data_IF_927392465146
#
_entry.id   IF_927392465146
#
_cell.length_a   1.000
_cell.length_b   1.000
_cell.length_c   1.000
_cell.angle_alpha   90.00
_cell.angle_beta   90.00
_cell.angle_gamma   90.00
#
_symmetry.space_group_name_H-M   'P 1'
#
loop_
_entity.id
_entity.type
_entity.pdbx_description
1 polymer ?
#
# COMPACT_ATOMS: atom_id res chain seq x y z
N UNK A 1 -8.53 -19.23 7.59
CA UNK A 1 -9.23 -18.19 6.53
C UNK A 1 -8.84 -18.80 4.97
N UNK A 2 -9.83 -19.20 4.01
CA UNK A 2 -9.32 -19.92 2.75
C UNK A 2 -9.36 -18.98 1.66
N UNK A 3 -8.28 -17.76 2.39
CA UNK A 3 -8.29 -16.79 1.34
C UNK A 3 -6.62 -16.52 0.76
N UNK A 4 -6.23 -16.04 -0.24
CA UNK A 4 -5.08 -15.80 -0.92
C UNK A 4 -5.16 -14.47 -1.00
N UNK A 5 -3.59 -13.85 -0.85
CA UNK A 5 -3.56 -12.37 -0.65
C UNK A 5 -2.45 -11.72 -1.63
N UNK A 6 -2.66 -11.06 -2.12
CA UNK A 6 -2.02 -9.98 -3.05
C UNK A 6 -1.44 -8.81 -3.11
N UNK A 7 -1.01 -8.02 -3.82
CA UNK A 7 -1.27 -6.47 -4.32
C UNK A 7 -1.20 -6.87 -6.11
N UNK A 8 -2.41 -5.46 -6.63
CA UNK A 8 -2.85 -5.16 -7.80
C UNK A 8 -1.87 -3.69 -8.09
N UNK A 9 -0.84 -3.94 -9.18
CA UNK A 9 0.09 -2.96 -9.79
C UNK A 9 -0.60 -1.67 -10.07
N UNK A 10 0.31 -0.47 -10.43
CA UNK A 10 -0.16 1.13 -11.20
C UNK A 10 -1.03 1.19 -12.00
N UNK A 11 -1.94 2.25 -12.12
CA UNK A 11 -2.44 2.92 -13.10
C UNK A 11 -1.51 3.43 -14.06
N UNK A 12 -2.15 2.92 -15.54
CA UNK A 12 -2.00 3.51 -16.99
C UNK A 12 -2.38 4.68 -17.61
N UNK A 13 -2.29 5.39 -18.01
CA UNK A 13 -0.28 5.93 -18.32
C UNK A 13 -0.17 6.31 -17.25
N UNK A 14 1.53 6.61 -16.67
CA UNK A 14 2.19 7.06 -15.65
C UNK A 14 1.60 7.96 -15.75
N UNK A 15 1.18 8.96 -16.93
CA UNK A 15 0.97 10.30 -16.96
C UNK A 15 -0.56 10.80 -16.35
N UNK A 16 -0.25 11.15 -14.57
CA UNK A 16 -1.53 11.40 -14.05
C UNK A 16 -2.67 12.21 -14.45
N UNK A 17 -2.37 12.75 -15.24
CA UNK A 17 -3.30 13.76 -15.52
C UNK A 17 -4.11 13.24 -16.54
N UNK A 18 -3.75 12.44 -17.79
CA UNK A 18 -4.51 11.92 -18.60
C UNK A 18 -5.47 10.85 -18.17
N UNK A 19 -5.44 10.49 -16.43
CA UNK A 19 -6.56 9.49 -15.88
C UNK A 19 -7.13 10.03 -14.51
N UNK A 20 -8.42 11.13 -14.60
CA UNK A 20 -8.50 11.42 -13.19
C UNK A 20 -9.30 10.22 -12.51
N UNK A 21 -9.37 10.69 -11.47
CA UNK A 21 -10.08 9.57 -10.53
C UNK A 21 -9.07 9.04 -9.85
N UNK A 22 -9.70 8.13 -8.78
CA UNK A 22 -8.85 7.22 -7.69
C UNK A 22 -8.10 6.42 -8.29
N UNK A 23 -8.55 5.54 -9.86
CA UNK A 23 -7.95 4.83 -10.64
C UNK A 23 -8.27 3.14 -9.98
N UNK A 24 -9.45 2.90 -9.12
CA UNK A 24 -9.47 1.96 -8.55
C UNK A 24 -9.67 1.18 -9.58
N UNK A 25 -9.39 -0.29 -9.12
CA UNK A 25 -9.00 -0.78 -8.07
C UNK A 25 -7.15 -1.27 -8.18
N UNK A 26 -6.32 -0.05 -8.85
CA UNK A 26 -5.20 -0.72 -8.65
C UNK A 26 -4.53 0.04 -7.10
N UNK A 27 -3.26 -0.49 -7.32
CA UNK A 27 -2.34 -0.23 -6.01
C UNK A 27 -3.08 -0.39 -4.70
N UNK A 28 -3.84 -1.78 -4.87
CA UNK A 28 -5.31 -2.45 -3.93
C UNK A 28 -4.32 -3.61 -3.25
N UNK A 29 -4.47 -3.93 -1.74
CA UNK A 29 -3.82 -4.98 -1.29
C UNK A 29 -5.37 -6.05 -1.22
N UNK A 30 -5.33 -7.14 -1.65
CA UNK A 30 -6.58 -8.10 -1.40
C UNK A 30 -6.67 -9.31 -0.38
N UNK A 31 -7.79 -9.59 -0.57
CA UNK A 31 -8.04 -10.89 0.37
C UNK A 31 -9.38 -11.28 -0.68
N UNK A 32 -9.00 -12.50 -1.15
CA UNK A 32 -10.06 -13.22 -2.19
C UNK A 32 -9.87 -14.87 -1.62
N UNK A 33 -11.57 -14.82 -1.50
CA UNK A 33 -11.62 -16.45 -1.90
C UNK A 33 -11.20 -17.41 -2.21
N UNK A 34 -10.24 -18.36 -2.16
CA UNK A 34 -9.43 -19.20 -2.65
C UNK A 34 -10.11 -20.28 -3.85
N UNK A 35 -11.31 -20.81 -3.82
CA UNK A 35 -12.14 -21.26 -4.30
C UNK A 35 -12.75 -20.47 -5.29
N UNK A 36 -13.25 -19.67 -5.19
CA UNK A 36 -14.01 -18.51 -5.97
C UNK A 36 -13.54 -17.69 -6.64
N UNK A 37 -12.40 -17.05 -5.77
CA UNK A 37 -11.84 -15.68 -6.31
C UNK A 37 -12.72 -14.58 -6.19
N UNK A 38 -13.33 -14.70 -5.61
CA UNK A 38 -14.44 -13.40 -4.93
C UNK A 38 -13.72 -12.28 -3.92
N UNK A 39 -13.71 -10.84 -3.95
CA UNK A 39 -13.02 -10.32 -3.06
C UNK A 39 -13.32 -10.44 -1.71
N UNK A 40 -13.26 -11.08 -0.45
CA UNK A 40 -13.99 -10.33 0.45
C UNK A 40 -13.51 -8.82 0.99
N UNK A 41 -12.17 -8.60 0.71
CA UNK A 41 -11.95 -7.19 1.32
C UNK A 41 -10.76 -7.11 0.33
N UNK A 42 -10.59 -5.27 0.19
CA UNK A 42 -9.68 -4.65 -0.65
C UNK A 42 -9.77 -3.37 0.11
N UNK A 43 -7.97 -2.60 -0.19
CA UNK A 43 -7.60 -1.57 0.66
C UNK A 43 -6.84 -0.95 -0.12
N UNK A 44 -7.32 0.00 -0.91
CA UNK A 44 -6.39 1.15 -1.85
C UNK A 44 -5.79 1.55 -1.34
N UNK A 45 -3.97 1.26 -1.53
CA UNK A 45 -2.88 2.05 -0.86
C UNK A 45 -2.59 3.57 -1.47
N UNK A 46 -2.98 3.85 -2.36
CA UNK A 46 -2.14 4.98 -3.68
C UNK A 46 -3.51 4.89 -4.01
N UNK A 47 -4.16 5.56 -3.91
CA UNK A 47 -5.42 6.36 -4.61
C UNK A 47 -4.76 7.44 -5.48
N UNK A 48 -4.93 7.59 -6.67
CA UNK A 48 -4.53 7.91 -8.14
C UNK A 48 -3.26 8.39 -7.61
N UNK A 49 -2.31 7.44 -8.32
CA UNK A 49 -1.00 7.21 -8.40
C UNK A 49 -0.14 8.36 -9.48
N UNK A 50 0.83 8.74 -8.92
CA UNK A 50 1.33 9.90 -9.49
C UNK A 50 2.42 9.26 -9.28
N UNK A 51 3.18 8.40 -9.56
CA UNK A 51 4.67 7.80 -9.08
C UNK A 51 5.38 6.08 -9.58
N UNK A 52 3.87 5.80 -10.36
CA UNK A 52 4.30 4.29 -10.26
C UNK A 52 5.05 3.41 -8.90
N UNK A 53 3.74 3.52 -8.01
CA UNK A 53 4.59 2.92 -6.79
C UNK A 53 3.90 1.78 -7.20
N UNK A 54 4.03 0.40 -7.75
CA UNK A 54 3.17 -0.48 -8.27
C UNK A 54 3.55 -1.41 -7.17
N UNK A 55 2.03 -1.38 -6.48
CA UNK A 55 1.59 -2.15 -5.03
C UNK A 55 1.68 -3.53 -4.86
N UNK A 56 2.95 -4.25 -5.81
CA UNK A 56 2.63 -6.08 -5.85
C UNK A 56 3.29 -6.86 -4.80
N UNK A 57 3.90 -5.80 -4.15
CA UNK A 57 5.45 -6.20 -2.82
C UNK A 57 4.35 -7.12 -1.83
N UNK A 58 5.29 -8.42 -1.69
CA UNK A 58 5.25 -9.75 -0.68
C UNK A 58 4.31 -8.86 0.49
N UNK A 59 3.19 -10.08 0.43
CA UNK A 59 2.41 -9.87 1.70
C UNK A 59 2.80 -11.09 2.62
N UNK A 60 2.99 -10.54 4.27
CA UNK A 60 3.70 -11.45 5.18
C UNK A 60 2.86 -11.89 6.31
N UNK A 61 2.08 -12.81 6.37
CA UNK A 61 1.09 -13.56 7.00
C UNK A 61 1.74 -13.51 8.80
N UNK A 62 0.82 -13.27 9.69
CA UNK A 62 1.71 -13.42 10.89
C UNK A 62 0.28 -13.00 12.22
N UNK A 63 0.74 -14.11 13.49
CA UNK A 63 -0.42 -13.92 14.57
C UNK A 63 0.81 -13.10 15.50
N UNK A 64 -0.07 -11.78 15.92
CA UNK A 64 0.35 -11.32 17.08
C UNK A 64 -0.66 -10.58 18.36
N UNK A 65 -0.03 -10.17 18.72
CA UNK A 65 -1.13 -9.14 20.06
C UNK A 65 -1.17 -8.09 19.50
N UNK A 66 -2.52 -7.83 19.21
CA UNK A 66 -2.65 -6.35 19.32
C UNK A 66 -3.90 -5.64 20.02
N UNK A 67 -3.45 -4.75 20.55
CA UNK A 67 -4.05 -4.44 22.17
C UNK A 67 -4.63 -5.64 23.48
N UNK A 68 -3.81 -6.85 23.29
CA UNK A 68 -3.44 -7.55 24.42
C UNK A 68 -4.30 -9.07 23.30
N UNK A 69 -5.30 -8.84 22.36
CA UNK A 69 -5.56 -10.00 22.04
C UNK A 69 -4.92 -10.21 20.88
N UNK A 70 -4.85 -12.13 20.25
CA UNK A 70 -3.99 -12.42 19.31
C UNK A 70 -4.95 -11.94 17.76
N UNK A 71 -4.54 -12.03 16.91
CA UNK A 71 -4.68 -10.60 16.30
C UNK A 71 -4.28 -11.38 14.63
N UNK A 72 -4.96 -12.08 13.89
CA UNK A 72 -4.73 -12.35 12.74
C UNK A 72 -4.12 -11.09 12.02
N UNK A 73 -2.68 -10.97 11.31
CA UNK A 73 -2.20 -10.31 10.39
C UNK A 73 -1.97 -10.52 9.15
N UNK A 74 -1.71 -9.37 8.51
CA UNK A 74 -0.85 -9.11 6.84
C UNK A 74 0.01 -8.04 7.11
N UNK A 75 1.18 -8.52 7.55
CA UNK A 75 2.29 -6.88 6.81
C UNK A 75 2.64 -6.51 5.48
N UNK A 76 2.88 -5.70 5.16
CA UNK A 76 3.07 -5.50 3.40
C UNK A 76 3.78 -3.64 3.53
N UNK A 77 4.83 -3.98 2.87
CA UNK A 77 5.81 -3.17 2.65
C UNK A 77 5.99 -2.49 1.52
N UNK A 78 5.21 -1.65 1.32
CA UNK A 78 4.94 -1.07 -0.37
C UNK A 78 5.99 -0.06 -0.77
N UNK A 79 5.86 0.14 -2.24
CA UNK A 79 6.96 1.09 -3.00
C UNK A 79 6.73 2.23 -2.43
N UNK A 80 5.54 2.61 -2.17
CA UNK A 80 5.23 4.25 -1.61
C UNK A 80 6.42 4.51 -0.27
N UNK A 81 6.71 3.57 0.32
CA UNK A 81 7.52 3.69 1.21
C UNK A 81 7.11 3.52 2.87
N UNK A 82 5.28 3.12 2.80
CA UNK A 82 4.78 2.96 3.75
C UNK A 82 5.02 1.44 4.13
N UNK A 83 4.85 1.25 5.30
CA UNK A 83 4.64 -0.24 6.45
C UNK A 83 3.32 -0.21 6.40
N UNK A 84 2.37 -1.13 5.59
CA UNK A 84 1.01 -1.36 6.26
C UNK A 84 0.75 -2.65 6.77
N UNK A 85 0.24 -2.94 7.91
CA UNK A 85 -0.25 -3.83 8.76
C UNK A 85 -2.00 -3.78 8.85
N UNK A 86 -2.73 -4.99 8.35
CA UNK A 86 -4.01 -4.87 8.61
C UNK A 86 -4.08 -6.58 8.92
N UNK A 87 -5.68 -6.49 9.64
CA UNK A 87 -6.31 -7.82 10.02
C UNK A 87 -6.29 -8.64 8.76
N UNK A 88 -5.53 -9.71 8.76
CA UNK A 88 -5.57 -10.24 7.33
C UNK A 88 -7.38 -11.07 7.28
N UNK A 89 -8.31 -10.97 7.83
CA UNK A 89 -9.61 -11.58 8.04
C UNK A 89 -10.73 -10.71 7.31
N UNK A 90 -10.54 -9.35 7.58
CA UNK A 90 -11.61 -8.60 6.92
C UNK A 90 -10.98 -7.27 6.51
N UNK A 91 -9.46 -7.05 6.49
CA UNK A 91 -8.99 -5.67 6.11
C UNK A 91 -9.19 -4.84 6.56
N UNK A 92 -9.31 -4.64 8.24
CA UNK A 92 -9.15 -3.42 9.09
C UNK A 92 -7.31 -3.11 9.09
N UNK A 93 -7.54 -1.62 8.28
CA UNK A 93 -5.81 -1.14 8.58
C UNK A 93 -5.68 -0.76 10.49
N UNK A 94 -4.71 -2.01 10.87
CA UNK A 94 -4.05 -1.13 12.10
C UNK A 94 -2.84 -0.73 12.25
N UNK A 95 -1.97 -0.47 11.47
CA UNK A 95 -0.95 0.48 11.02
C UNK A 95 -0.42 0.55 10.31
N UNK A 96 0.07 1.85 10.04
CA UNK A 96 0.44 2.28 8.33
C UNK A 96 1.66 3.66 9.43
N UNK A 97 3.07 2.86 8.94
CA UNK A 97 4.34 3.87 9.17
C UNK A 97 5.27 3.87 7.71
N UNK A 98 5.98 5.40 7.76
CA UNK A 98 7.45 5.62 7.02
C UNK A 98 8.07 3.91 7.40
N UNK A 99 8.59 3.60 6.22
CA UNK A 99 10.04 2.91 6.53
C UNK A 99 11.12 3.94 6.80
N UNK A 100 10.89 4.94 6.44
CA UNK A 100 12.40 5.73 6.40
C UNK A 100 11.87 7.18 6.12
N UNK A 101 11.90 8.22 7.25
CA UNK A 101 12.08 9.47 7.46
C UNK A 101 12.20 10.21 5.89
N UNK A 102 12.80 9.49 5.09
CA UNK A 102 12.31 10.74 3.61
C UNK A 102 11.84 10.36 2.82
N UNK A 103 11.03 9.98 3.29
CA UNK A 103 9.62 9.64 2.69
C UNK A 103 8.50 11.01 2.81
N UNK A 104 8.18 11.40 1.48
CA UNK A 104 8.06 13.15 1.65
C UNK A 104 6.20 13.22 0.48
N UNK A 105 5.91 12.43 -0.43
CA UNK A 105 4.78 11.95 -1.13
C UNK A 105 3.52 12.03 -0.58
N UNK A 106 3.77 11.52 1.01
CA UNK A 106 2.80 11.87 1.87
C UNK A 106 3.13 12.20 3.56
N UNK A 107 2.43 13.13 3.79
CA UNK A 107 2.63 13.59 5.31
C UNK A 107 3.00 12.21 6.16
N UNK A 108 1.37 11.58 6.34
CA UNK A 108 1.47 10.72 7.03
C UNK A 108 -0.10 9.62 5.94
N UNK A 109 -0.73 8.35 6.52
CA UNK A 109 -1.64 7.78 6.30
C UNK A 109 -2.35 8.25 7.41
N UNK A 110 -3.77 8.72 7.50
CA UNK A 110 -4.60 8.61 8.65
C UNK A 110 -5.37 7.38 8.38
N UNK A 111 -5.60 6.95 10.04
CA UNK A 111 -5.88 5.25 10.06
C UNK A 111 -7.73 5.27 9.80
N UNK A 112 -7.97 6.68 10.09
CA UNK A 112 -9.50 6.51 10.27
C UNK A 112 -10.06 6.51 9.11
N UNK A 113 -9.59 7.39 8.05
CA UNK A 113 -10.23 7.32 6.94
C UNK A 113 -9.52 6.25 5.99
N UNK A 114 -8.12 5.96 6.53
CA UNK A 114 -7.40 4.57 5.56
C UNK A 114 -6.70 4.81 4.46
N UNK A 115 -6.74 6.68 4.58
CA UNK A 115 -6.33 7.43 3.02
C UNK A 115 -4.90 7.93 3.56
N UNK A 116 -3.53 8.02 2.76
CA UNK A 116 -2.27 8.83 2.85
C UNK A 116 -3.12 10.11 2.47
N UNK A 117 -2.64 11.08 3.11
CA UNK A 117 -2.51 12.35 3.55
C UNK A 117 -1.54 13.26 2.42
N UNK A 118 -1.49 13.20 1.41
CA UNK A 118 -0.77 13.70 0.16
C UNK A 118 -0.04 15.15 0.83
N UNK A 119 1.07 14.92 0.21
CA UNK A 119 1.93 16.49 -0.03
C UNK A 119 1.73 16.90 -1.05
N UNK A 120 0.90 18.26 -1.80
CA UNK A 120 1.17 18.68 -3.16
C UNK A 120 2.63 19.12 -3.80
N UNK A 121 3.75 19.29 -2.84
CA UNK A 121 5.02 19.95 -3.22
C UNK A 121 5.50 18.26 -3.56
N UNK A 122 5.11 17.66 -3.95
CA UNK A 122 6.08 16.46 -4.34
C UNK A 122 5.00 15.18 -5.29
N UNK A 123 3.90 16.20 -5.72
CA UNK A 123 3.10 15.68 -6.55
C UNK A 123 3.71 16.01 -7.96
N UNK A 124 3.37 14.76 -8.95
CA UNK A 124 3.45 14.95 -10.27
C UNK A 124 2.45 15.57 -11.15
N UNK A 125 2.74 16.34 -12.03
CA UNK A 125 1.43 17.01 -12.65
C UNK A 125 2.31 17.25 -14.36
N UNK A 126 1.19 17.33 -15.94
CA UNK A 126 1.36 17.87 -16.51
C UNK A 126 2.21 19.10 -16.59
N UNK A 127 3.27 19.54 -17.51
CA UNK A 127 3.84 21.01 -17.66
C UNK A 127 4.13 21.75 -15.90
N UNK A 128 4.75 20.53 -15.11
CA UNK A 128 5.59 20.58 -14.03
C UNK A 128 6.80 20.13 -13.83
N UNK A 129 7.77 20.12 -13.35
CA UNK A 129 8.86 19.46 -13.00
C UNK A 129 8.55 19.47 -11.21
N UNK A 130 8.09 17.76 -10.96
CA UNK A 130 8.36 17.80 -9.64
C UNK A 130 9.96 16.80 -9.10
N UNK A 131 10.85 17.57 -8.10
CA UNK A 131 11.68 17.38 -7.90
C UNK A 131 12.18 16.87 -6.19
N UNK A 132 13.32 15.89 -6.04
CA UNK A 132 13.51 15.74 -4.66
C UNK A 132 12.41 14.42 -4.34
N UNK A 133 11.46 13.88 -5.06
CA UNK A 133 10.64 12.99 -4.47
C UNK A 133 10.94 12.00 -4.15
N UNK A 134 10.41 11.20 -2.57
CA UNK A 134 10.84 10.13 -2.11
C UNK A 134 9.74 9.93 -1.45
N UNK A 135 9.16 8.23 -2.25
CA UNK A 135 10.33 7.41 -2.47
C UNK A 135 11.13 7.69 -4.31
N UNK A 136 11.92 7.47 -4.80
CA UNK A 136 11.47 7.22 -7.03
C UNK A 136 10.48 6.30 -7.21
N UNK A 137 10.35 6.47 -8.34
CA UNK A 137 9.66 5.58 -8.76
C UNK A 137 9.73 3.82 -8.61
N UNK A 138 11.34 3.43 -8.41
CA UNK A 138 11.46 2.03 -7.84
C UNK A 138 10.81 1.78 -6.28
N UNK A 139 10.31 2.42 -5.43
CA UNK A 139 10.12 2.66 -4.46
C UNK A 139 11.54 2.35 -3.30
N UNK A 140 10.85 2.33 -1.87
CA UNK A 140 12.06 2.49 -0.65
C UNK A 140 12.01 1.05 -0.87
N UNK A 141 10.90 0.02 -1.67
CA UNK A 141 10.86 -1.33 -1.14
C UNK A 141 10.46 -2.14 -2.80
N UNK A 142 10.81 -2.89 -3.13
CA UNK A 142 10.40 -3.65 -4.44
C UNK A 142 10.18 -4.89 -4.36
N UNK A 143 10.68 -6.01 -5.41
CA UNK A 143 10.13 -7.17 -5.39
C UNK A 143 11.02 -8.08 -4.56
N UNK A 144 11.86 -7.66 -3.48
CA UNK A 144 12.44 -8.42 -2.45
C UNK A 144 11.46 -9.34 -1.93
N UNK A 145 12.04 -10.39 -1.37
CA UNK A 145 10.91 -11.15 -0.08
C UNK A 145 12.26 -10.67 0.77
N UNK A 146 11.12 -10.31 2.07
CA UNK A 146 11.93 -10.31 3.27
C UNK A 146 11.39 -11.43 4.16
N UNK A 147 12.00 -11.82 5.25
CA UNK A 147 11.92 -12.91 6.17
C UNK A 147 11.53 -12.25 7.63
N UNK A 148 10.61 -13.06 8.00
CA UNK A 148 10.11 -12.81 9.66
C UNK A 148 9.91 -13.85 10.28
N UNK A 149 11.29 -13.34 11.50
CA UNK A 149 11.34 -13.98 12.90
C UNK A 149 10.11 -13.89 13.39
N UNK A 150 9.73 -15.36 14.08
CA UNK A 150 8.20 -15.49 14.87
C UNK A 150 9.07 -15.98 16.21
N UNK A 151 9.77 -15.51 16.41
CA UNK A 151 10.39 -16.33 17.83
C UNK A 151 11.01 -17.55 17.94
#
# INVERSE_FOLDING_TARGET
>A
LNLFYYGSGNPAPWNETMRPGDNKWTMTIWARDLDTGEAKWGYQKTPHDEWDFAGVNQMILSDHKVDGKVTPLLTHIDRNGIMYTLNRDNGNLIQAAKVDPAVNVFKKVDLKTGTPVRDPEFSTRMDHKSTNVCPSAMGFHNQGLDALDLG
#
